data_IF_553771262188
#
_entry.id   IF_553771262188
#
_cell.length_a   1.000
_cell.length_b   1.000
_cell.length_c   1.000
_cell.angle_alpha   90.00
_cell.angle_beta   90.00
_cell.angle_gamma   90.00
#
_symmetry.space_group_name_H-M   'P 1'
#
loop_
_entity.id
_entity.type
_entity.pdbx_description
1 polymer ?
#
# COMPACT_ATOMS: atom_id res chain seq x y z
N UNK A 1 -1.40 11.17 1.23
CA UNK A 1 -2.37 11.78 1.69
C UNK A 1 -2.69 11.19 2.82
N UNK A 2 -3.80 10.08 2.77
CA UNK A 2 -4.02 9.03 3.53
C UNK A 2 -4.02 7.55 3.28
N UNK A 3 -4.10 6.64 4.54
CA UNK A 3 -4.32 5.54 4.42
C UNK A 3 -5.69 4.60 5.26
N UNK A 4 -5.94 3.44 4.78
CA UNK A 4 -6.51 3.23 5.78
C UNK A 4 -6.66 1.64 5.95
N UNK A 5 -6.25 1.61 6.85
CA UNK A 5 -5.96 0.09 8.07
C UNK A 5 -6.72 -0.85 8.16
N UNK A 6 -6.96 -1.65 7.66
CA UNK A 6 -7.42 -3.37 8.09
C UNK A 6 -6.62 -4.41 9.06
N UNK A 7 -6.89 -3.97 10.22
CA UNK A 7 -6.18 -4.61 11.28
C UNK A 7 -6.17 -5.92 11.08
N UNK A 8 -6.70 -6.96 11.05
CA UNK A 8 -7.23 -7.98 11.10
C UNK A 8 -7.29 -8.75 9.64
N UNK A 9 -6.49 -9.36 9.30
CA UNK A 9 -6.88 -10.41 7.67
C UNK A 9 -5.61 -12.08 7.91
N UNK A 10 -6.51 -12.95 7.54
CA UNK A 10 -5.64 -13.93 7.51
C UNK A 10 -5.27 -14.06 6.28
N UNK A 11 -3.65 -13.86 5.70
CA UNK A 11 -3.08 -14.37 4.46
C UNK A 11 -2.29 -15.52 4.43
N UNK A 12 -3.00 -16.07 3.37
CA UNK A 12 -2.48 -17.72 3.38
C UNK A 12 -1.69 -17.71 1.97
N UNK A 13 -0.49 -18.22 1.72
CA UNK A 13 0.07 -18.29 1.03
C UNK A 13 1.48 -19.33 0.79
N UNK A 14 1.84 -19.78 -0.02
CA UNK A 14 2.85 -21.21 -0.20
C UNK A 14 4.49 -20.84 -0.17
N UNK A 15 4.91 -21.19 0.83
CA UNK A 15 6.45 -20.76 0.88
C UNK A 15 6.81 -22.38 1.73
N UNK A 16 8.33 -22.27 0.93
CA UNK A 16 9.44 -23.98 1.47
C UNK A 16 8.09 -25.00 0.50
N UNK A 17 7.17 -25.07 -0.37
CA UNK A 17 6.65 -25.84 -0.55
C UNK A 17 5.67 -26.47 0.71
N UNK A 18 5.38 -25.58 1.56
CA UNK A 18 4.17 -25.61 2.53
C UNK A 18 2.84 -24.79 2.32
N UNK A 19 1.54 -24.64 2.92
CA UNK A 19 1.12 -23.57 2.96
C UNK A 19 0.86 -22.97 4.44
N UNK A 20 1.44 -21.69 4.10
CA UNK A 20 1.46 -20.97 5.00
C UNK A 20 0.38 -20.19 5.87
N UNK A 21 -0.17 -19.59 6.98
CA UNK A 21 -1.35 -18.90 7.63
C UNK A 21 -0.83 -18.20 8.37
N UNK A 22 -1.02 -16.78 7.84
CA UNK A 22 -0.44 -15.62 8.87
C UNK A 22 -1.33 -14.74 9.12
N UNK A 23 -1.34 -13.83 10.59
CA UNK A 23 -2.56 -12.81 11.05
C UNK A 23 -1.59 -11.59 10.82
N UNK A 24 -2.51 -11.01 9.82
CA UNK A 24 -1.71 -9.48 9.28
C UNK A 24 -2.69 -8.63 9.12
N UNK A 25 -2.18 -7.24 9.14
CA UNK A 25 -3.15 -6.00 8.63
C UNK A 25 -2.71 -5.70 7.07
N UNK A 26 -3.79 -4.95 6.36
CA UNK A 26 -3.29 -4.52 5.05
C UNK A 26 -3.35 -3.13 5.16
N UNK A 27 -3.07 -1.79 4.41
CA UNK A 27 -3.52 -0.71 4.03
C UNK A 27 -3.48 -0.36 2.83
N UNK A 28 -4.23 0.52 2.83
CA UNK A 28 -4.62 1.04 1.29
C UNK A 28 -4.54 2.18 1.58
N UNK A 29 -3.03 2.74 0.78
CA UNK A 29 -2.49 3.86 0.57
C UNK A 29 -3.26 4.88 -0.54
N UNK A 30 -3.28 6.20 -0.49
CA UNK A 30 -3.96 7.04 -1.07
C UNK A 30 -2.68 8.11 -1.88
N UNK A 31 -1.85 7.86 -2.95
CA UNK A 31 -0.87 8.96 -2.73
C UNK A 31 -0.95 9.39 -4.60
N UNK A 32 -0.41 10.22 -4.96
CA UNK A 32 -0.08 10.76 -6.35
C UNK A 32 0.52 9.44 -7.24
N UNK A 33 0.94 9.62 -8.23
CA UNK A 33 1.45 8.62 -9.44
C UNK A 33 2.87 8.82 -9.40
N UNK A 34 3.39 10.29 -9.27
CA UNK A 34 4.88 10.61 -9.29
C UNK A 34 5.71 10.21 -7.43
N UNK A 35 4.66 10.18 -6.60
CA UNK A 35 5.04 9.33 -5.28
C UNK A 35 5.69 7.65 -5.29
N UNK A 36 4.75 7.31 -6.10
CA UNK A 36 4.97 5.93 -6.24
C UNK A 36 5.76 4.68 -6.02
N UNK A 37 6.61 5.33 -6.43
CA UNK A 37 7.78 4.49 -6.01
C UNK A 37 8.96 4.58 -5.17
N UNK A 38 8.60 6.17 -5.00
CA UNK A 38 9.81 6.42 -3.19
C UNK A 38 9.04 6.11 -2.26
N UNK A 39 7.26 5.69 -2.11
CA UNK A 39 6.93 5.01 -1.37
C UNK A 39 7.01 3.96 -0.99
N UNK A 40 6.92 2.79 -2.22
CA UNK A 40 7.44 1.46 -2.58
C UNK A 40 8.87 1.46 -1.62
N UNK A 41 9.80 1.95 -2.09
CA UNK A 41 11.28 2.25 -1.76
C UNK A 41 10.90 2.33 0.05
N UNK A 42 10.04 3.32 0.55
CA UNK A 42 9.94 3.31 1.77
C UNK A 42 9.76 2.58 2.69
N UNK A 43 8.44 1.65 2.09
CA UNK A 43 7.62 0.62 2.93
C UNK A 43 8.74 -0.42 2.72
N UNK A 44 9.72 -0.64 1.98
CA UNK A 44 10.52 -1.72 1.91
C UNK A 44 11.95 -1.50 3.08
N UNK A 45 12.23 -0.44 2.98
CA UNK A 45 13.11 0.34 3.67
C UNK A 45 12.60 -0.26 5.12
N UNK A 46 11.19 -0.01 5.67
CA UNK A 46 10.90 0.16 6.96
C UNK A 46 10.14 -1.34 7.27
N UNK A 47 9.43 -2.28 6.29
CA UNK A 47 9.03 -3.34 6.82
C UNK A 47 9.69 -4.08 7.30
N UNK A 48 8.97 -4.51 8.14
CA UNK A 48 9.84 -6.11 9.01
C UNK A 48 10.00 -7.51 7.76
N UNK A 49 9.28 -7.50 6.75
CA UNK A 49 9.56 -8.73 5.89
C UNK A 49 10.33 -8.36 5.07
N UNK A 50 11.32 -9.05 4.03
CA UNK A 50 12.23 -8.63 3.26
C UNK A 50 12.00 -8.92 2.01
N UNK A 51 10.60 -9.24 1.84
CA UNK A 51 9.87 -8.78 0.56
C UNK A 51 8.08 -8.81 0.62
N UNK A 52 7.74 -7.39 1.21
CA UNK A 52 6.67 -6.86 1.60
C UNK A 52 5.84 -7.19 0.50
N UNK A 53 4.53 -7.25 0.49
CA UNK A 53 3.79 -7.10 -0.89
C UNK A 53 2.69 -5.80 -0.67
N UNK A 54 3.70 -5.09 -1.89
CA UNK A 54 3.37 -3.38 -2.25
C UNK A 54 3.09 -3.10 -3.18
N UNK A 55 1.58 -3.20 -3.83
CA UNK A 55 1.05 -3.19 -5.27
C UNK A 55 0.73 -1.54 -5.75
N UNK A 56 0.48 -1.24 -6.50
CA UNK A 56 -0.32 0.00 -6.72
C UNK A 56 -0.95 -0.39 -8.32
N UNK A 57 -2.40 0.42 -8.04
CA UNK A 57 -3.10 0.43 -9.08
C UNK A 57 -3.68 2.44 -9.33
N UNK A 58 -3.63 2.17 -10.86
CA UNK A 58 -3.78 3.35 -11.25
C UNK A 58 -5.46 3.88 -10.79
N UNK A 59 -6.02 5.01 -10.23
CA UNK A 59 -7.11 5.66 -10.44
C UNK A 59 -7.65 6.40 -11.90
N UNK A 60 -8.27 5.32 -12.66
CA UNK A 60 -8.72 6.72 -13.58
C UNK A 60 -9.21 7.91 -13.44
N UNK A 61 -10.89 7.86 -12.20
CA UNK A 61 -11.72 8.62 -12.50
C UNK A 61 -11.52 8.86 -11.12
N UNK A 62 -12.72 9.54 -10.06
CA UNK A 62 -13.08 9.72 -8.53
C UNK A 62 -13.70 11.24 -8.89
N UNK A 63 -13.71 11.53 -7.40
CA UNK A 63 -14.37 12.98 -7.44
C UNK A 63 -13.19 14.11 -7.35
N UNK A 64 -13.43 14.79 -8.23
CA UNK A 64 -12.53 15.63 -8.80
C UNK A 64 -11.73 16.61 -7.01
N UNK A 65 -12.68 16.68 -6.12
CA UNK A 65 -12.16 17.45 -4.99
C UNK A 65 -11.24 16.71 -4.40
N UNK A 66 -11.28 15.77 -4.24
CA UNK A 66 -10.51 14.65 -3.23
C UNK A 66 -9.37 13.95 -3.73
N UNK A 67 -9.18 14.19 -5.40
CA UNK A 67 -8.16 13.77 -6.34
C UNK A 67 -7.23 15.04 -5.80
N UNK A 68 -7.76 16.08 -6.07
CA UNK A 68 -6.84 17.37 -6.05
C UNK A 68 -6.61 17.67 -4.40
N UNK A 69 -7.00 16.98 -3.90
CA UNK A 69 -6.44 17.40 -2.02
C UNK A 69 -5.21 16.37 -2.29
N UNK A 70 -5.82 14.94 -2.88
CA UNK A 70 -4.55 14.14 -2.74
C UNK A 70 -3.30 14.49 -3.08
N UNK A 71 -3.35 15.24 -4.50
CA UNK A 71 -2.27 15.62 -5.35
C UNK A 71 -1.62 17.02 -4.73
N UNK A 72 -2.32 17.56 -4.08
CA UNK A 72 -1.85 18.85 -2.80
C UNK A 72 -0.78 18.31 -1.53
N UNK A 73 -1.68 17.59 -1.22
CA UNK A 73 -1.19 16.87 0.17
C UNK A 73 0.33 15.56 -0.27
N UNK A 74 0.70 15.53 -1.89
CA UNK A 74 1.53 14.76 -2.09
C UNK A 74 2.21 15.81 -2.96
N UNK A 75 2.44 16.91 -3.05
CA UNK A 75 3.63 17.72 -3.66
C UNK A 75 4.31 18.12 -2.73
N UNK A 76 4.29 18.12 -1.67
CA UNK A 76 5.17 18.25 -0.30
C UNK A 76 6.59 17.35 -0.37
#
# INVERSE_FOLDING_TARGET
ACANVYPRLTSYYWWEGKLEEDQEASLIFKTSAAKVEKLIERIKELHSYSCPCVLAWPIEKGNQDFISWVLEETQR
#
